data_IF_768990960006
#
_entry.id   IF_768990960006
#
_cell.length_a   1.000
_cell.length_b   1.000
_cell.length_c   1.000
_cell.angle_alpha   90.00
_cell.angle_beta   90.00
_cell.angle_gamma   90.00
#
_symmetry.space_group_name_H-M   'P 1'
#
loop_
_entity.id
_entity.type
_entity.pdbx_description
1 polymer ?
#
# COMPACT_ATOMS: atom_id res chain seq x y z
N UNK A 1 -43.71 -38.25 21.20
CA UNK A 1 -42.91 -37.17 19.84
C UNK A 1 -42.25 -35.87 20.62
N UNK A 2 -40.55 -36.53 20.50
CA UNK A 2 -39.97 -35.50 21.96
C UNK A 2 -38.88 -35.18 20.00
N UNK A 3 -38.83 -33.44 20.21
CA UNK A 3 -38.24 -33.03 19.23
C UNK A 3 -37.00 -32.80 19.92
N UNK A 4 -35.89 -32.35 19.47
CA UNK A 4 -34.69 -32.23 20.37
C UNK A 4 -33.77 -31.28 19.28
N UNK A 5 -34.05 -30.19 20.03
CA UNK A 5 -33.42 -29.00 19.05
C UNK A 5 -31.49 -29.04 19.47
N UNK A 6 -31.00 -28.88 18.55
CA UNK A 6 -29.97 -29.06 17.96
C UNK A 6 -28.90 -27.75 18.25
N UNK A 7 -28.41 -26.97 19.47
CA UNK A 7 -28.04 -25.74 19.64
C UNK A 7 -26.25 -25.54 19.31
N UNK A 8 -26.46 -24.58 18.29
CA UNK A 8 -25.10 -24.65 17.60
C UNK A 8 -23.98 -23.74 18.56
N UNK A 9 -22.60 -24.65 18.62
CA UNK A 9 -21.98 -23.74 19.46
C UNK A 9 -21.05 -22.74 18.45
N UNK A 10 -21.03 -21.55 19.88
CA UNK A 10 -19.86 -20.57 19.59
C UNK A 10 -18.58 -20.59 19.17
N UNK A 11 -17.86 -20.39 18.31
CA UNK A 11 -16.77 -20.68 18.50
C UNK A 11 -15.84 -20.02 19.50
N UNK A 12 -15.34 -20.72 20.80
CA UNK A 12 -14.79 -20.38 21.72
C UNK A 12 -12.76 -20.04 21.49
N UNK A 13 -12.50 -19.82 19.79
CA UNK A 13 -11.11 -19.28 19.68
C UNK A 13 -10.73 -17.67 20.05
N UNK A 14 -11.45 -17.00 19.91
CA UNK A 14 -11.67 -15.66 19.56
C UNK A 14 -11.26 -14.60 21.05
N UNK A 15 -11.61 -15.44 22.09
CA UNK A 15 -11.46 -15.07 23.66
C UNK A 15 -9.71 -15.18 24.25
N UNK A 16 -9.38 -16.33 23.34
CA UNK A 16 -7.92 -16.78 23.84
C UNK A 16 -6.87 -16.04 23.16
N UNK A 17 -7.07 -15.71 22.06
CA UNK A 17 -6.23 -14.95 21.06
C UNK A 17 -5.99 -13.50 21.55
N UNK A 18 -7.10 -12.67 22.23
CA UNK A 18 -6.95 -11.65 22.52
C UNK A 18 -6.46 -11.55 23.97
N UNK A 19 -6.49 -12.50 24.81
CA UNK A 19 -5.94 -12.68 25.96
C UNK A 19 -4.15 -12.99 25.73
N UNK A 20 -4.07 -13.53 24.82
CA UNK A 20 -2.45 -14.02 25.25
C UNK A 20 -1.65 -12.56 24.59
N UNK A 21 -2.29 -11.63 23.47
CA UNK A 21 -1.98 -10.69 22.85
C UNK A 21 -1.79 -9.76 23.93
N UNK A 22 -2.66 -9.39 24.68
CA UNK A 22 -2.94 -8.33 26.21
C UNK A 22 -1.65 -9.15 27.22
N UNK A 23 -1.41 -10.05 27.07
CA UNK A 23 -0.06 -10.40 28.31
C UNK A 23 1.09 -10.20 28.09
N UNK A 24 1.06 -10.95 26.54
CA UNK A 24 2.66 -10.21 26.24
C UNK A 24 3.06 -9.07 26.06
N UNK A 25 1.79 -7.56 25.64
CA UNK A 25 1.95 -6.31 25.85
C UNK A 25 2.32 -5.72 27.39
N UNK A 26 1.32 -6.42 28.34
CA UNK A 26 1.70 -6.33 29.71
C UNK A 26 3.25 -6.53 29.93
N UNK A 27 3.05 -7.55 29.77
CA UNK A 27 5.18 -8.14 29.99
C UNK A 27 5.66 -7.19 29.61
N UNK A 28 5.83 -6.82 28.46
CA UNK A 28 6.78 -5.42 28.07
C UNK A 28 6.84 -4.21 28.56
N UNK A 29 5.41 -3.73 29.27
CA UNK A 29 5.42 -2.85 29.79
C UNK A 29 6.19 -3.15 31.29
N UNK A 30 5.85 -4.42 31.84
CA UNK A 30 6.51 -4.49 33.10
C UNK A 30 7.86 -4.73 33.71
N UNK A 31 8.59 -5.68 32.68
CA UNK A 31 9.73 -5.87 32.32
C UNK A 31 10.77 -4.83 31.87
N UNK A 32 10.76 -4.21 31.59
CA UNK A 32 11.52 -2.79 30.95
C UNK A 32 12.31 -2.20 32.56
N UNK A 33 13.55 -1.96 32.80
CA UNK A 33 13.51 -1.34 33.73
C UNK A 33 13.58 -0.09 33.61
N UNK A 34 13.67 0.70 34.57
CA UNK A 34 14.01 2.42 34.69
C UNK A 34 14.50 3.31 34.28
N UNK A 35 15.31 2.83 32.96
CA UNK A 35 16.14 2.90 32.32
C UNK A 35 16.24 3.47 30.44
N UNK A 36 15.07 2.99 29.81
CA UNK A 36 15.03 3.01 28.45
C UNK A 36 13.79 4.40 28.32
N UNK A 37 14.08 4.55 27.19
CA UNK A 37 13.53 6.59 26.54
C UNK A 37 12.40 5.81 25.98
N UNK A 38 11.43 6.44 26.15
CA UNK A 38 9.99 6.72 26.14
C UNK A 38 9.48 5.86 24.84
N UNK A 39 10.19 6.69 23.43
CA UNK A 39 10.74 6.69 22.21
C UNK A 39 11.53 4.74 21.71
N UNK A 40 12.07 4.10 23.21
CA UNK A 40 12.21 2.88 22.75
C UNK A 40 11.46 2.22 23.43
N UNK A 41 10.65 2.33 24.12
CA UNK A 41 9.06 1.77 24.57
C UNK A 41 8.36 1.77 23.03
N UNK A 42 8.40 2.74 22.74
CA UNK A 42 7.07 2.37 21.51
C UNK A 42 7.90 1.54 20.07
N UNK A 43 8.83 1.85 20.01
CA UNK A 43 9.76 0.88 18.85
C UNK A 43 9.42 -0.85 19.22
N UNK A 44 9.84 -0.76 20.52
CA UNK A 44 9.52 -2.21 21.00
C UNK A 44 8.40 -2.41 20.71
N UNK A 45 7.17 -1.80 21.19
CA UNK A 45 5.71 -2.44 21.14
C UNK A 45 5.23 -2.66 19.75
N UNK A 46 5.86 -1.32 18.75
CA UNK A 46 5.69 -2.11 17.35
C UNK A 46 6.13 -2.96 16.61
N UNK A 47 7.79 -3.28 17.13
CA UNK A 47 8.07 -4.63 16.97
C UNK A 47 7.65 -5.69 17.43
N UNK A 48 7.45 -5.88 18.46
CA UNK A 48 6.20 -6.88 19.49
C UNK A 48 5.22 -7.38 18.18
N UNK A 49 4.02 -6.16 18.18
CA UNK A 49 2.77 -6.03 17.39
C UNK A 49 3.31 -6.91 15.98
N UNK A 50 4.17 -6.42 15.29
CA UNK A 50 4.85 -6.68 13.90
C UNK A 50 5.24 -8.16 13.98
N UNK A 51 5.85 -8.57 14.84
CA UNK A 51 6.03 -10.35 14.83
C UNK A 51 4.98 -10.81 15.37
N UNK A 52 4.53 -10.61 15.87
CA UNK A 52 2.81 -11.17 16.01
C UNK A 52 1.69 -11.12 15.08
N UNK A 53 1.94 -10.31 14.03
CA UNK A 53 0.47 -10.37 12.71
C UNK A 53 1.07 -11.46 12.11
N UNK A 54 2.42 -11.95 11.70
CA UNK A 54 3.41 -12.81 11.36
C UNK A 54 2.82 -14.21 11.19
N UNK A 55 2.58 -14.52 12.69
CA UNK A 55 2.28 -15.51 12.95
C UNK A 55 0.81 -16.06 12.96
N UNK A 56 0.06 -15.07 12.26
CA UNK A 56 -1.66 -15.62 11.82
C UNK A 56 -1.98 -15.97 10.46
N UNK A 57 -1.38 -17.20 10.11
CA UNK A 57 -2.29 -17.83 8.59
C UNK A 57 -3.67 -17.24 8.79
N UNK A 58 -4.55 -17.00 7.88
CA UNK A 58 -5.89 -17.07 7.72
C UNK A 58 -6.22 -18.46 6.66
N UNK A 59 -6.80 -18.88 8.08
CA UNK A 59 -7.66 -20.48 7.70
C UNK A 59 -8.88 -19.90 6.67
N UNK A 60 -8.40 -19.81 5.24
CA UNK A 60 -9.72 -19.89 4.11
C UNK A 60 -10.46 -21.11 4.07
N UNK A 61 -11.82 -20.40 4.72
CA UNK A 61 -12.54 -21.96 4.63
C UNK A 61 -12.89 -22.27 2.88
N UNK A 62 -13.24 -23.17 2.66
CA UNK A 62 -13.26 -24.04 0.97
C UNK A 62 -15.00 -23.78 1.07
N UNK A 63 -15.50 -22.78 0.23
CA UNK A 63 -16.72 -22.73 -0.43
C UNK A 63 -17.15 -23.71 -1.72
N UNK A 64 -18.78 -24.57 -1.22
CA UNK A 64 -18.77 -25.48 -2.32
C UNK A 64 -19.51 -25.04 -3.17
N UNK A 65 -18.69 -25.41 -4.61
CA UNK A 65 -19.37 -25.16 -5.62
C UNK A 65 -20.69 -25.72 -5.77
N UNK A 66 -21.57 -24.62 -6.25
CA UNK A 66 -22.98 -25.05 -6.98
C UNK A 66 -22.63 -24.57 -8.06
N UNK A 67 -23.34 -25.57 -9.16
CA UNK A 67 -23.85 -25.99 -10.83
C UNK A 67 -24.96 -25.21 -11.47
N UNK A 68 -24.70 -24.24 -12.12
CA UNK A 68 -25.81 -23.74 -12.45
C UNK A 68 -25.63 -24.35 -13.84
N UNK A 69 -27.32 -24.53 -14.52
CA UNK A 69 -27.44 -25.18 -15.62
C UNK A 69 -27.92 -23.96 -16.54
N UNK A 70 -27.77 -23.89 -17.87
CA UNK A 70 -28.32 -23.29 -18.82
C UNK A 70 -29.57 -23.60 -19.19
N UNK A 71 -30.99 -23.15 -19.35
CA UNK A 71 -31.93 -23.35 -20.49
C UNK A 71 -31.84 -21.96 -21.36
N UNK A 72 -31.93 -22.17 -22.17
CA UNK A 72 -32.45 -20.91 -23.53
C UNK A 72 -33.62 -21.34 -24.41
N UNK A 73 -34.38 -20.07 -23.81
CA UNK A 73 -35.79 -20.37 -24.74
C UNK A 73 -35.53 -19.35 -26.19
N UNK A 74 -35.60 -20.11 -26.94
CA UNK A 74 -35.82 -18.67 -28.32
C UNK A 74 -37.49 -18.55 -28.62
N UNK A 75 -38.08 -17.24 -28.20
CA UNK A 75 -39.35 -17.28 -29.39
C UNK A 75 -39.22 -15.78 -30.44
N UNK A 76 -39.21 -16.68 -31.72
CA UNK A 76 -39.96 -16.16 -33.01
C UNK A 76 -41.13 -15.24 -32.87
N UNK A 77 -41.06 -13.59 -33.43
CA UNK A 77 -42.18 -13.16 -33.78
C UNK A 77 -42.01 -12.37 -35.10
N UNK A 78 -42.84 -12.67 -36.37
CA UNK A 78 -42.74 -12.32 -37.46
C UNK A 78 -43.79 -11.24 -37.39
N UNK A 79 -44.00 -9.94 -38.19
CA UNK A 79 -44.98 -8.87 -38.08
C UNK A 79 -45.25 -7.80 -39.06
N UNK A 80 -45.12 -8.03 -40.67
CA UNK A 80 -45.06 -6.74 -41.49
C UNK A 80 -46.11 -5.47 -41.03
N UNK A 81 -46.29 -3.94 -41.63
CA UNK A 81 -46.27 -3.70 -42.59
C UNK A 81 -47.06 -2.09 -42.29
N UNK A 82 -45.74 -1.13 -43.33
CA UNK A 82 -46.61 -0.05 -43.25
C UNK A 82 -47.13 1.17 -42.62
N UNK A 83 -46.07 2.55 -43.27
CA UNK A 83 -46.47 3.52 -43.22
C UNK A 83 -45.61 4.84 -43.10
N UNK A 84 -44.84 5.28 -43.81
CA UNK A 84 -44.58 6.53 -44.30
C UNK A 84 -43.98 7.48 -43.83
N UNK A 85 -43.12 8.25 -44.40
CA UNK A 85 -42.14 10.04 -43.94
C UNK A 85 -40.96 9.97 -43.84
N UNK A 86 -40.02 10.30 -44.08
CA UNK A 86 -38.56 10.35 -44.24
C UNK A 86 -38.29 11.94 -43.33
N UNK A 87 -37.48 11.72 -42.39
CA UNK A 87 -36.68 12.55 -42.35
C UNK A 87 -35.49 12.04 -42.22
N UNK A 88 -34.15 13.15 -43.18
CA UNK A 88 -32.71 12.56 -42.53
C UNK A 88 -32.44 12.77 -41.37
N UNK A 89 -32.37 11.44 -41.21
CA UNK A 89 -31.31 11.78 -39.78
C UNK A 89 -29.63 11.51 -39.73
N UNK A 90 -29.35 12.21 -39.28
CA UNK A 90 -27.70 11.99 -39.02
C UNK A 90 -27.29 11.03 -38.68
N UNK A 91 -26.25 10.01 -39.29
CA UNK A 91 -25.84 8.64 -38.74
C UNK A 91 -25.16 8.34 -37.34
N UNK A 92 -25.38 7.87 -36.18
CA UNK A 92 -24.85 7.24 -35.13
C UNK A 92 -23.60 6.51 -35.52
N UNK A 93 -22.83 6.61 -34.55
CA UNK A 93 -21.60 5.97 -34.76
C UNK A 93 -21.73 4.58 -34.31
N UNK A 94 -21.31 3.13 -34.72
CA UNK A 94 -22.07 2.29 -34.86
C UNK A 94 -21.08 1.30 -33.30
N UNK A 95 -21.78 1.11 -32.39
CA UNK A 95 -21.45 -0.04 -31.33
C UNK A 95 -20.42 -0.69 -31.39
N UNK A 96 -18.94 -0.78 -31.17
CA UNK A 96 -17.94 -1.62 -30.83
C UNK A 96 -18.73 -3.44 -30.19
N UNK A 97 -18.61 -3.69 -31.23
CA UNK A 97 -18.71 -5.36 -31.16
C UNK A 97 -17.83 -6.06 -30.10
N UNK A 98 -17.90 -5.99 -29.00
CA UNK A 98 -16.89 -6.64 -27.74
C UNK A 98 -16.50 -7.77 -28.18
N UNK A 99 -15.23 -8.13 -28.60
CA UNK A 99 -14.92 -9.24 -28.75
C UNK A 99 -14.78 -10.12 -27.56
N UNK A 100 -14.77 -11.39 -27.30
CA UNK A 100 -15.06 -11.91 -26.23
C UNK A 100 -13.76 -12.43 -25.87
N UNK A 101 -13.54 -12.30 -24.48
CA UNK A 101 -11.98 -12.10 -23.73
C UNK A 101 -12.09 -13.88 -23.96
N UNK A 102 -10.32 -13.96 -24.15
CA UNK A 102 -9.74 -15.81 -24.10
C UNK A 102 -10.18 -16.27 -22.67
N UNK A 103 -10.65 -17.39 -23.11
CA UNK A 103 -10.75 -17.79 -21.30
C UNK A 103 -9.71 -17.94 -20.63
N UNK A 104 -9.74 -17.73 -19.27
CA UNK A 104 -8.73 -18.02 -17.91
C UNK A 104 -8.54 -19.42 -18.13
N UNK A 105 -6.69 -19.75 -18.20
CA UNK A 105 -6.26 -20.56 -17.57
C UNK A 105 -6.30 -21.29 -16.67
N UNK A 106 -6.75 -22.61 -16.52
CA UNK A 106 -7.25 -23.25 -15.92
C UNK A 106 -6.16 -23.20 -14.59
N UNK A 107 -5.79 -23.06 -13.56
CA UNK A 107 -4.74 -23.15 -12.74
C UNK A 107 -4.45 -24.74 -12.18
N UNK A 108 -3.92 -25.60 -12.61
CA UNK A 108 -3.74 -26.95 -11.63
C UNK A 108 -2.99 -26.65 -10.56
N UNK A 109 -3.61 -27.57 -9.73
CA UNK A 109 -3.95 -26.95 -8.25
C UNK A 109 -2.84 -27.97 -8.10
N UNK A 110 -1.14 -27.96 -7.74
CA UNK A 110 -0.78 -28.85 -7.49
C UNK A 110 -0.36 -28.56 -5.73
N UNK A 111 -0.70 -29.74 -5.02
CA UNK A 111 -0.57 -29.52 -3.65
C UNK A 111 0.71 -29.48 -3.42
N UNK A 112 0.83 -28.48 -2.47
CA UNK A 112 2.55 -28.06 -1.94
C UNK A 112 2.21 -28.68 -0.30
N UNK A 113 2.68 -29.70 -0.26
CA UNK A 113 3.15 -30.41 1.01
C UNK A 113 3.60 -29.56 2.22
N UNK A 114 2.82 -29.02 3.64
CA UNK A 114 3.35 -28.14 4.09
C UNK A 114 3.99 -29.00 5.42
N UNK A 115 5.39 -28.00 5.11
CA UNK A 115 6.35 -28.38 6.48
C UNK A 115 6.15 -27.54 7.55
N UNK A 116 5.96 -28.05 8.41
CA UNK A 116 5.91 -27.85 9.39
C UNK A 116 7.12 -27.62 10.55
N UNK A 117 7.25 -26.59 10.17
CA UNK A 117 8.52 -25.83 11.28
C UNK A 117 8.63 -24.29 10.67
N UNK A 118 7.69 -23.09 11.39
CA UNK A 118 8.07 -22.21 11.54
C UNK A 118 9.46 -21.75 12.04
N UNK A 119 10.62 -21.42 10.88
CA UNK A 119 12.11 -20.74 11.09
C UNK A 119 12.17 -20.23 12.64
N UNK A 120 12.98 -20.53 13.94
CA UNK A 120 13.08 -19.69 14.92
C UNK A 120 14.14 -18.30 14.36
N UNK A 121 13.49 -17.25 14.37
CA UNK A 121 14.24 -15.92 14.18
C UNK A 121 15.51 -16.45 15.01
N UNK A 122 16.79 -16.43 14.38
CA UNK A 122 17.75 -16.57 15.06
C UNK A 122 17.99 -14.64 15.06
N UNK A 123 18.33 -14.08 16.56
CA UNK A 123 18.71 -12.44 16.02
C UNK A 123 19.86 -12.77 15.18
N UNK A 124 20.24 -11.58 14.36
CA UNK A 124 20.67 -11.31 13.44
C UNK A 124 21.83 -10.66 13.67
N UNK A 125 23.43 -11.11 14.39
CA UNK A 125 24.49 -10.41 14.50
C UNK A 125 24.46 -8.95 13.53
N UNK A 126 24.41 -7.93 14.37
CA UNK A 126 24.41 -6.99 13.98
C UNK A 126 25.50 -5.66 12.89
N UNK A 127 25.34 -6.39 11.38
CA UNK A 127 25.70 -5.11 10.78
C UNK A 127 24.37 -4.49 10.16
N UNK A 128 23.74 -4.07 11.16
CA UNK A 128 22.62 -3.09 10.62
C UNK A 128 22.58 -1.85 9.76
N UNK A 129 22.02 -1.28 9.68
CA UNK A 129 21.52 0.08 9.03
C UNK A 129 22.63 0.89 9.86
N UNK A 130 23.72 1.41 8.78
CA UNK A 130 24.34 2.39 9.45
C UNK A 130 24.31 3.94 9.89
N UNK A 131 23.48 3.54 10.76
CA UNK A 131 23.00 4.32 12.18
C UNK A 131 23.95 4.75 13.34
N UNK A 132 25.06 4.03 12.51
CA UNK A 132 26.42 4.65 13.68
C UNK A 132 26.93 5.93 13.95
N UNK A 133 26.00 6.50 13.02
CA UNK A 133 25.89 8.58 13.47
C UNK A 133 24.81 8.68 13.96
N UNK A 134 25.37 9.00 15.14
CA UNK A 134 24.39 9.89 16.35
C UNK A 134 23.09 10.68 16.02
N UNK A 135 23.09 10.74 14.64
CA UNK A 135 22.24 12.36 13.97
C UNK A 135 21.09 11.99 12.98
N UNK A 136 21.49 10.57 12.31
CA UNK A 136 20.41 9.97 11.14
C UNK A 136 19.33 9.42 12.02
N UNK A 137 18.21 9.78 11.47
CA UNK A 137 17.41 9.23 11.69
C UNK A 137 16.36 8.70 10.44
N UNK A 138 15.65 8.03 11.00
CA UNK A 138 15.10 6.83 9.66
C UNK A 138 13.82 7.54 9.44
N UNK A 139 13.70 8.25 8.38
CA UNK A 139 12.61 8.97 7.83
C UNK A 139 11.54 8.07 6.82
N UNK A 140 11.80 7.43 6.32
CA UNK A 140 11.07 6.77 6.06
C UNK A 140 11.94 4.32 5.61
N UNK A 141 10.78 4.07 6.14
CA UNK A 141 11.23 2.52 5.96
C UNK A 141 10.22 2.01 4.38
N UNK A 142 10.77 1.13 3.71
CA UNK A 142 9.71 0.87 3.00
C UNK A 142 9.97 -0.97 2.73
N UNK A 143 9.25 -1.91 2.21
CA UNK A 143 9.46 -2.97 1.94
C UNK A 143 8.48 -3.52 0.83
N UNK A 144 9.80 -3.74 -0.29
CA UNK A 144 9.30 -4.14 -1.87
C UNK A 144 8.86 -5.44 -1.37
N UNK A 145 7.14 -6.03 -2.50
CA UNK A 145 6.96 -7.10 -2.33
C UNK A 145 7.79 -7.98 -2.71
N UNK A 146 7.71 -9.26 -2.54
CA UNK A 146 8.63 -10.35 -3.10
C UNK A 146 9.09 -11.31 -2.05
N UNK A 147 10.06 -12.51 -2.24
CA UNK A 147 10.53 -13.34 -1.81
C UNK A 147 12.25 -13.66 -1.89
N UNK A 148 13.33 -12.34 -1.69
CA UNK A 148 12.69 -11.90 -0.25
C UNK A 148 12.57 -10.84 -1.39
N UNK A 149 11.98 -9.70 -0.42
CA UNK A 149 11.42 -8.56 -0.83
C UNK A 149 12.99 -7.10 -0.05
N UNK A 150 12.90 -6.42 -1.68
CA UNK A 150 13.73 -5.50 -0.88
C UNK A 150 13.30 -4.31 0.02
N UNK A 151 14.30 -4.46 1.02
CA UNK A 151 14.26 -3.00 1.67
C UNK A 151 14.58 -1.74 1.09
N UNK A 152 13.97 -0.58 1.21
CA UNK A 152 14.56 1.16 1.07
C UNK A 152 14.50 1.73 2.19
N UNK A 153 15.71 2.70 2.91
CA UNK A 153 15.42 3.64 4.11
C UNK A 153 15.91 4.36 3.38
N UNK A 154 14.99 5.67 3.96
CA UNK A 154 15.73 7.13 3.79
C UNK A 154 15.87 7.94 5.20
N UNK A 155 17.15 7.76 5.58
CA UNK A 155 18.18 8.56 6.37
C UNK A 155 17.86 9.82 6.61
N UNK A 156 17.95 10.82 7.67
CA UNK A 156 17.94 12.30 7.59
C UNK A 156 18.49 12.73 8.57
N UNK A 157 19.21 13.75 9.13
CA UNK A 157 19.90 14.32 10.46
C UNK A 157 18.69 15.18 10.88
N UNK A 158 17.09 15.45 10.42
CA UNK A 158 16.31 15.97 11.12
C UNK A 158 14.80 15.49 10.58
N UNK A 159 13.97 15.31 11.51
CA UNK A 159 12.54 14.74 11.08
C UNK A 159 11.50 15.63 11.67
N UNK A 160 11.72 16.56 10.55
CA UNK A 160 10.46 17.67 10.74
C UNK A 160 10.15 17.29 9.63
N UNK A 161 8.37 16.87 9.61
CA UNK A 161 7.81 16.80 8.49
C UNK A 161 7.50 17.87 7.83
N UNK A 162 7.55 19.29 8.29
CA UNK A 162 7.76 20.59 7.57
C UNK A 162 8.96 21.35 6.99
N UNK A 163 9.69 20.10 7.23
CA UNK A 163 11.30 20.55 6.18
C UNK A 163 11.79 19.60 5.52
N UNK A 164 12.39 19.72 3.97
CA UNK A 164 12.83 18.89 3.68
C UNK A 164 13.94 18.07 4.16
N UNK A 165 14.38 17.22 4.01
CA UNK A 165 15.46 15.75 4.30
C UNK A 165 16.80 16.95 4.58
N UNK A 166 17.33 17.24 5.37
CA UNK A 166 18.96 17.49 5.29
C UNK A 166 19.62 16.09 5.21
N UNK A 167 20.90 16.35 4.64
CA UNK A 167 21.77 15.22 4.78
C UNK A 167 20.89 13.81 4.48
N UNK A 168 20.20 13.56 3.90
CA UNK A 168 19.40 12.48 3.27
C UNK A 168 20.62 11.48 2.44
N UNK A 169 20.22 10.55 3.36
CA UNK A 169 20.60 8.84 2.51
C UNK A 169 19.81 7.98 2.23
N UNK A 170 19.83 8.12 0.95
CA UNK A 170 18.48 6.85 0.38
C UNK A 170 19.47 5.36 0.04
N UNK A 171 18.68 4.70 1.01
CA UNK A 171 19.32 3.11 1.11
C UNK A 171 18.96 1.70 0.45
N UNK A 172 19.09 0.86 0.15
CA UNK A 172 18.26 -0.24 -0.15
C UNK A 172 19.13 -1.43 0.25
N UNK A 173 18.45 -2.38 0.80
CA UNK A 173 18.68 -3.64 1.41
C UNK A 173 18.50 -5.39 0.62
N UNK A 174 18.92 -5.51 0.53
CA UNK A 174 18.33 -7.43 -0.31
C UNK A 174 18.21 -8.05 0.70
N UNK A 175 18.92 -8.45 1.32
CA UNK A 175 19.31 -9.27 2.38
C UNK A 175 18.54 -9.39 3.96
N UNK A 176 17.23 -8.53 4.05
CA UNK A 176 16.52 -8.22 5.17
C UNK A 176 17.18 -7.20 5.90
N UNK A 177 18.02 -6.38 5.86
CA UNK A 177 18.30 -5.29 6.30
C UNK A 177 20.16 -5.76 6.63
N UNK A 178 20.93 -7.02 6.72
CA UNK A 178 21.75 -7.44 6.80
C UNK A 178 23.04 -6.65 6.04
N UNK A 179 22.61 -6.09 5.25
CA UNK A 179 23.54 -5.26 4.26
C UNK A 179 22.68 -3.83 4.07
N UNK A 180 23.60 -3.07 3.71
CA UNK A 180 22.71 -1.89 3.12
C UNK A 180 23.97 -1.06 1.77
N UNK A 181 23.12 -0.93 0.97
CA UNK A 181 23.97 -0.13 0.03
C UNK A 181 22.89 1.71 -0.59
N UNK A 182 23.85 2.15 -1.42
CA UNK A 182 23.30 3.51 -2.03
C UNK A 182 22.20 3.22 -2.97
N UNK A 183 20.84 3.47 -2.34
CA UNK A 183 19.85 3.65 -3.84
C UNK A 183 20.16 4.34 -4.44
N UNK A 184 18.90 3.90 -5.66
CA UNK A 184 19.27 5.15 -6.72
C UNK A 184 19.41 6.70 -6.46
N UNK A 185 20.08 7.19 -7.47
CA UNK A 185 20.60 8.05 -6.85
C UNK A 185 20.50 8.73 -8.41
N UNK A 186 20.61 10.11 -8.70
CA UNK A 186 20.44 10.84 -9.22
C UNK A 186 18.83 11.95 -9.23
N UNK A 187 18.64 12.02 -8.56
CA UNK A 187 17.09 12.99 -8.45
C UNK A 187 17.55 14.14 -8.62
N UNK A 188 16.55 14.83 -9.92
CA UNK A 188 17.30 15.67 -10.43
C UNK A 188 16.67 16.91 -9.45
N UNK A 189 16.90 17.03 -8.31
CA UNK A 189 16.33 18.48 -7.21
C UNK A 189 17.71 18.57 -6.33
N UNK A 190 17.96 19.90 -5.71
CA UNK A 190 18.43 20.04 -4.67
C UNK A 190 18.79 19.27 -3.39
N UNK A 191 19.39 18.72 -2.86
CA UNK A 191 20.25 17.80 -1.85
C UNK A 191 18.76 17.95 -0.52
N UNK A 192 18.77 19.24 -0.53
CA UNK A 192 17.74 19.84 0.33
C UNK A 192 16.22 20.22 -0.22
N UNK A 193 15.67 19.26 -1.16
CA UNK A 193 14.83 19.18 -1.88
C UNK A 193 13.75 18.05 -1.58
N UNK A 194 14.17 17.12 -0.90
CA UNK A 194 13.66 15.58 -0.77
C UNK A 194 13.04 15.40 0.84
N UNK A 195 11.39 15.14 0.19
CA UNK A 195 10.79 15.23 1.47
C UNK A 195 10.47 13.82 1.69
N UNK A 196 9.71 13.19 1.12
CA UNK A 196 9.62 11.62 1.41
C UNK A 196 9.99 10.67 -0.20
N UNK A 197 9.96 9.46 -0.19
CA UNK A 197 10.27 8.41 -0.81
C UNK A 197 9.20 7.46 -0.49
N UNK A 198 8.23 6.52 -1.37
CA UNK A 198 6.94 5.96 -1.45
C UNK A 198 7.70 5.15 -2.82
N UNK A 199 6.73 3.87 -2.57
CA UNK A 199 6.85 2.89 -3.90
C UNK A 199 5.63 2.38 -4.62
N UNK A 200 5.66 2.53 -5.82
CA UNK A 200 4.54 1.04 -6.14
C UNK A 200 4.33 0.01 -5.82
N UNK A 201 3.26 -0.43 -4.96
CA UNK A 201 3.22 -1.65 -4.43
C UNK A 201 3.37 -2.43 -5.67
N UNK A 202 2.37 -2.73 -7.06
CA UNK A 202 2.24 -3.15 -7.61
C UNK A 202 3.15 -3.89 -9.01
N UNK A 203 3.69 -2.43 -9.07
CA UNK A 203 5.62 -2.28 -9.68
C UNK A 203 6.23 -2.21 -8.35
N UNK A 204 7.18 -2.99 -8.07
CA UNK A 204 8.24 -2.63 -6.80
C UNK A 204 9.60 -2.27 -7.21
N UNK A 205 9.05 -1.89 -8.72
CA UNK A 205 11.05 -0.99 -9.08
C UNK A 205 10.58 0.37 -9.38
N UNK A 206 9.10 0.80 -8.93
CA UNK A 206 8.86 1.89 -9.47
C UNK A 206 9.11 2.86 -7.85
N UNK A 207 9.84 3.91 -7.38
CA UNK A 207 9.61 4.56 -6.37
C UNK A 207 9.47 5.68 -6.70
N UNK A 208 8.54 6.60 -6.03
CA UNK A 208 7.96 7.95 -6.15
C UNK A 208 9.10 9.33 -4.77
N UNK A 209 9.02 10.34 -5.27
CA UNK A 209 9.93 11.38 -4.69
C UNK A 209 8.93 12.51 -4.42
N UNK A 210 8.67 12.99 -3.13
CA UNK A 210 7.94 13.94 -3.01
C UNK A 210 8.90 15.08 -2.70
N UNK A 211 9.04 15.90 -3.67
CA UNK A 211 9.84 17.15 -3.21
C UNK A 211 9.88 18.72 -3.32
N UNK A 212 10.14 19.40 -3.14
CA UNK A 212 10.19 20.93 -3.11
C UNK A 212 9.90 21.62 -4.69
N UNK A 213 10.37 20.52 -5.84
CA UNK A 213 9.82 20.62 -7.35
C UNK A 213 8.67 19.71 -7.54
N UNK A 214 7.99 19.02 -6.71
CA UNK A 214 7.50 18.57 -7.76
C UNK A 214 7.36 16.85 -7.69
N UNK A 215 6.72 15.94 -7.80
CA UNK A 215 6.60 14.32 -8.02
C UNK A 215 7.69 13.68 -8.93
N UNK A 216 8.67 13.31 -8.80
CA UNK A 216 9.55 12.22 -9.53
C UNK A 216 9.06 10.63 -9.07
N UNK A 217 9.69 10.40 -10.29
CA UNK A 217 9.35 8.67 -10.56
C UNK A 217 10.78 7.86 -10.83
N UNK A 218 11.12 7.31 -10.16
CA UNK A 218 12.41 6.57 -10.22
C UNK A 218 12.22 5.15 -10.86
N UNK A 219 12.73 4.75 -12.64
CA UNK A 219 11.88 3.89 -13.40
C UNK A 219 13.59 2.91 -13.34
N UNK A 220 13.36 1.33 -12.87
CA UNK A 220 14.32 0.39 -13.29
C UNK A 220 14.70 0.04 -14.43
N UNK A 221 13.60 0.63 -15.15
CA UNK A 221 13.92 0.37 -16.81
C UNK A 221 14.73 1.17 -17.68
N UNK A 222 14.29 2.31 -17.36
CA UNK A 222 15.23 3.89 -17.88
C UNK A 222 16.94 4.02 -16.63
N UNK A 223 16.98 3.25 -15.50
CA UNK A 223 17.80 4.00 -14.86
C UNK A 223 17.67 5.23 -14.39
N UNK A 224 16.93 5.84 -14.22
CA UNK A 224 16.45 7.41 -13.98
C UNK A 224 15.10 7.92 -13.45
N UNK A 225 15.45 8.57 -12.45
CA UNK A 225 14.52 9.44 -12.04
C UNK A 225 13.50 10.42 -13.51
N UNK A 226 12.09 10.55 -13.69
CA UNK A 226 11.69 11.43 -14.41
C UNK A 226 10.54 12.57 -13.19
N UNK A 227 10.08 13.52 -14.00
CA UNK A 227 9.21 14.11 -13.33
C UNK A 227 7.84 13.49 -13.48
N UNK A 228 6.91 13.59 -12.87
CA UNK A 228 5.45 12.98 -12.80
C UNK A 228 4.47 14.41 -12.52
N UNK A 229 4.76 15.22 -11.87
CA UNK A 229 4.53 16.45 -12.01
C UNK A 229 5.18 17.60 -11.48
N UNK A 230 4.66 19.11 -11.51
CA UNK A 230 5.83 20.21 -10.91
C UNK A 230 5.44 20.55 -9.69
N UNK A 231 4.48 20.57 -9.33
CA UNK A 231 4.02 21.04 -7.75
C UNK A 231 4.44 20.82 -6.84
N UNK A 232 5.22 21.17 -5.77
CA UNK A 232 5.69 20.98 -4.66
C UNK A 232 4.73 19.77 -3.41
N UNK A 233 5.06 18.77 -3.18
CA UNK A 233 4.41 17.96 -2.21
C UNK A 233 5.42 17.42 -1.23
N UNK A 234 4.53 16.67 0.01
CA UNK A 234 5.57 16.55 0.96
C UNK A 234 5.18 15.24 1.08
N UNK A 235 4.01 14.43 0.57
CA UNK A 235 3.74 13.15 0.76
C UNK A 235 3.35 12.37 -0.50
N UNK A 236 3.54 11.53 -1.04
CA UNK A 236 2.95 10.92 -2.35
C UNK A 236 2.34 8.98 -2.16
N UNK A 237 1.45 8.84 -2.61
CA UNK A 237 0.80 7.52 -1.86
C UNK A 237 0.16 6.82 -3.46
N UNK A 238 0.60 5.74 -3.90
CA UNK A 238 0.05 5.36 -5.27
C UNK A 238 -0.99 4.17 -4.89
N UNK A 239 -1.91 4.23 -5.80
CA UNK A 239 -3.28 2.99 -5.33
C UNK A 239 -2.47 1.96 -5.94
N UNK A 240 -2.18 0.87 -5.27
CA UNK A 240 -2.03 -0.96 -5.48
C UNK A 240 -2.77 -1.39 -7.15
N UNK A 241 -1.91 -1.34 -7.83
CA UNK A 241 -2.54 -1.80 -9.23
C UNK A 241 -2.93 -0.70 -10.24
N UNK A 242 -2.69 0.76 -9.51
CA UNK A 242 -3.34 1.45 -10.79
C UNK A 242 -2.56 2.91 -10.17
N UNK A 243 -1.32 2.63 -10.77
CA UNK A 243 -0.71 3.82 -11.15
C UNK A 243 -0.70 5.58 -11.62
N UNK A 244 -1.92 5.03 -12.07
CA UNK A 244 -2.51 6.91 -12.76
C UNK A 244 -3.43 7.09 -11.57
N UNK A 245 -3.61 6.41 -10.27
CA UNK A 245 -4.83 7.42 -9.50
C UNK A 245 -3.15 7.58 -7.81
N UNK A 246 -2.93 8.69 -8.18
CA UNK A 246 -2.12 9.23 -7.27
C UNK A 246 -2.39 9.99 -6.01
N UNK A 247 -2.36 10.14 -4.60
CA UNK A 247 -2.99 10.58 -3.80
C UNK A 247 -1.33 11.35 -3.48
N UNK A 248 -1.78 12.52 -3.08
CA UNK A 248 0.13 13.37 -2.42
C UNK A 248 -0.88 14.55 -1.50
N UNK A 249 -0.17 15.13 -0.73
CA UNK A 249 -0.33 16.12 -0.17
C UNK A 249 0.35 17.69 -0.20
N UNK A 250 0.00 18.46 -0.06
CA UNK A 250 0.93 20.04 -0.53
C UNK A 250 1.26 20.44 0.81
N UNK A 251 2.48 21.67 0.89
CA UNK A 251 2.63 22.42 1.91
C UNK A 251 1.54 22.93 2.58
N UNK A 252 1.27 22.90 3.77
CA UNK A 252 0.46 24.17 4.54
C UNK A 252 1.05 25.66 4.45
N UNK A 253 0.17 26.64 4.08
CA UNK A 253 0.42 27.77 3.96
C UNK A 253 -0.41 28.27 4.94
N UNK A 254 -0.12 29.50 5.36
CA UNK A 254 -0.67 30.19 6.74
C UNK A 254 -2.10 30.36 6.68
N UNK A 255 -2.38 30.26 5.36
CA UNK A 255 -3.79 30.26 5.04
C UNK A 255 -4.96 29.49 4.79
N UNK A 256 -4.29 27.92 4.16
CA UNK A 256 -4.89 26.83 4.14
C UNK A 256 -4.40 25.87 4.95
N UNK A 257 -5.02 24.57 5.59
CA UNK A 257 -4.83 23.35 5.92
C UNK A 257 -4.45 22.70 4.33
N UNK A 258 -3.15 21.85 5.14
CA UNK A 258 -2.09 21.31 4.00
C UNK A 258 -3.49 20.16 3.11
N UNK A 259 -3.98 20.84 1.62
CA UNK A 259 -4.42 20.06 0.73
C UNK A 259 -4.06 18.34 0.73
N UNK A 260 -5.06 17.50 0.80
CA UNK A 260 -4.83 16.51 -0.17
C UNK A 260 -5.31 16.52 -1.34
N UNK A 261 -4.46 15.71 -2.06
CA UNK A 261 -4.74 16.35 -3.76
C UNK A 261 -4.83 14.46 -4.32
N UNK A 262 -6.00 14.47 -5.20
CA UNK A 262 -5.79 13.31 -5.58
C UNK A 262 -5.42 13.48 -7.68
N UNK A 263 -4.70 12.96 -8.20
CA UNK A 263 -4.78 12.21 -9.67
C UNK A 263 -5.47 11.15 -10.00
N UNK A 264 -6.30 10.89 -10.94
CA UNK A 264 -6.25 10.15 -11.64
C UNK A 264 -5.74 9.59 -13.11
N UNK A 265 -5.24 10.23 -13.48
CA UNK A 265 -4.45 10.25 -14.88
C UNK A 265 -2.97 10.20 -14.95
N UNK A 266 -2.37 9.60 -13.19
CA UNK A 266 -0.75 9.74 -13.19
C UNK A 266 0.13 10.88 -13.14
N UNK A 267 -0.66 11.86 -12.17
CA UNK A 267 -0.11 13.24 -11.91
C UNK A 267 -0.25 14.62 -13.40
N UNK A 268 -0.85 14.05 -14.37
CA UNK A 268 -1.11 14.69 -15.37
C UNK A 268 -2.01 15.90 -14.95
N UNK A 269 -3.37 15.78 -14.06
CA UNK A 269 -3.95 16.88 -13.51
C UNK A 269 -4.46 16.14 -11.93
N UNK A 270 -4.56 17.25 -10.85
CA UNK A 270 -5.23 17.27 -9.76
C UNK A 270 -5.88 17.71 -9.14
N UNK A 271 -7.21 17.30 -8.48
CA UNK A 271 -7.89 17.58 -7.55
C UNK A 271 -8.00 17.71 -6.41
N UNK A 272 -8.36 19.03 -5.53
CA UNK A 272 -8.30 18.82 -4.02
C UNK A 272 -9.78 18.18 -3.37
N UNK A 273 -8.34 17.28 -2.63
CA UNK A 273 -10.04 16.73 -1.86
C UNK A 273 -10.40 17.42 -0.42
N UNK A 274 -11.07 17.80 -0.36
CA UNK A 274 -12.07 18.89 1.00
C UNK A 274 -11.45 17.92 2.06
N UNK A 275 -10.38 18.58 3.37
CA UNK A 275 -10.70 17.83 4.51
C UNK A 275 -10.66 19.18 5.61
N UNK A 276 -11.84 18.51 6.42
CA UNK A 276 -12.17 19.37 7.69
C UNK A 276 -11.03 20.32 8.51
N UNK A 277 -10.05 19.25 8.84
CA UNK A 277 -9.09 19.61 10.34
C UNK A 277 -7.91 19.14 9.94
N UNK A 278 -6.78 18.93 8.56
CA UNK A 278 -5.58 18.93 8.62
C UNK A 278 -4.46 19.64 8.62
N UNK A 279 -4.10 20.72 10.06
CA UNK A 279 -2.88 21.69 10.65
C UNK A 279 -1.73 20.32 10.08
N UNK A 280 -1.23 20.29 8.40
CA UNK A 280 -0.36 19.15 8.48
C UNK A 280 -0.84 17.61 8.43
N UNK A 281 -0.04 17.15 6.97
CA UNK A 281 -0.39 15.40 7.50
C UNK A 281 0.85 14.55 7.56
N UNK A 282 1.46 13.77 8.49
CA UNK A 282 1.92 13.21 8.84
C UNK A 282 2.14 11.72 8.20
N UNK A 283 0.75 11.10 7.34
CA UNK A 283 0.90 9.94 6.94
C UNK A 283 -0.72 10.05 5.83
N UNK A 284 -0.12 9.73 4.96
CA UNK A 284 -1.65 9.51 3.93
C UNK A 284 -1.36 7.86 3.67
N UNK A 285 -2.39 7.44 3.94
CA UNK A 285 -2.54 5.90 3.57
C UNK A 285 -4.17 5.29 2.93
N UNK A 286 -3.97 4.87 1.44
CA UNK A 286 -5.07 4.47 1.23
C UNK A 286 -5.98 3.32 1.28
N UNK A 287 -6.83 2.84 1.23
CA UNK A 287 -7.90 2.13 1.95
C UNK A 287 -7.59 0.79 0.88
N UNK A 288 -7.37 -0.40 1.64
CA UNK A 288 -6.83 -1.78 0.41
C UNK A 288 -8.36 -2.10 -0.41
N UNK A 289 -9.27 -1.54 -0.05
CA UNK A 289 -10.68 -1.86 -0.09
C UNK A 289 -11.44 -1.19 -1.09
N UNK A 290 -11.01 0.01 -1.45
CA UNK A 290 -11.55 1.47 -1.62
C UNK A 290 -10.56 1.70 -2.05
N UNK A 291 -9.79 2.74 -3.54
CA UNK A 291 -8.61 3.11 -4.16
C UNK A 291 -9.08 4.22 -3.79
N UNK A 292 -10.41 4.71 -3.80
CA UNK A 292 -11.03 6.40 -3.56
C UNK A 292 -10.96 6.61 -2.33
N UNK A 293 -10.83 5.64 -1.14
CA UNK A 293 -11.09 6.36 -0.24
C UNK A 293 -9.41 6.05 0.31
N UNK A 294 -9.25 7.51 1.30
CA UNK A 294 -7.61 7.66 1.54
C UNK A 294 -7.81 8.28 3.29
N UNK A 295 -7.08 8.01 4.31
CA UNK A 295 -6.54 8.22 5.28
C UNK A 295 -5.36 9.17 5.52
N UNK A 296 -5.39 10.38 6.14
CA UNK A 296 -4.39 11.28 6.15
C UNK A 296 -4.12 11.51 7.50
N UNK A 297 -3.63 11.66 8.40
CA UNK A 297 -3.36 11.48 9.78
C UNK A 297 -2.25 12.79 10.51
#
# INVERSE_FOLDING_TARGET
>A
MNDVAKVAGKPQRSLLFLSTVLCLALLALTGCGSGMSDDDKEIAIAVALTQTAAAVEPTLAATPTAASSSDATSAEATGAETGAEEPTATAAPAEPTATPLPAEPTATTAEVAAADGAPTATPLTAAGLPVTQNRLKVRTLLVAPGEPGALYALLTDQVDDRAPATNAQFLTSLDFGVTWQAAPSGLPVAEDCLYNINMDYYDATALYASTCQGIYRWSKASGAWSAVADQETRMVAVVYGNANLIWATRPVTDTAAAPVILSQNGGQSWQEIPMAHTKGVAALNISPRDSQSGYAL
#
